data_IF_839175377378
#
_entry.id   IF_839175377378
#
_cell.length_a   1.000
_cell.length_b   1.000
_cell.length_c   1.000
_cell.angle_alpha   90.00
_cell.angle_beta   90.00
_cell.angle_gamma   90.00
#
_symmetry.space_group_name_H-M   'P 1'
#
loop_
_entity.id
_entity.type
_entity.pdbx_description
1 polymer ?
#
# COMPACT_ATOMS: atom_id res chain seq x y z
N UNK A 1 -94.00 -1.07 -16.83
CA UNK A 1 -93.97 -1.73 -15.70
C UNK A 1 -92.62 -1.13 -14.57
N UNK A 2 -92.79 -0.60 -13.65
CA UNK A 2 -93.34 -0.50 -12.58
C UNK A 2 -93.20 0.32 -11.72
N UNK A 3 -94.21 1.67 -11.10
CA UNK A 3 -95.25 1.21 -9.98
C UNK A 3 -94.52 1.19 -8.47
N UNK A 4 -95.04 2.14 -7.64
CA UNK A 4 -95.00 1.71 -6.39
C UNK A 4 -94.17 2.53 -5.24
N UNK A 5 -93.87 3.37 -4.47
CA UNK A 5 -94.96 3.58 -3.16
C UNK A 5 -94.52 5.08 -2.54
N UNK A 6 -95.07 5.71 -2.85
CA UNK A 6 -96.17 6.63 -1.39
C UNK A 6 -95.24 6.85 0.30
N UNK A 7 -95.20 7.53 1.00
CA UNK A 7 -95.30 7.74 2.54
C UNK A 7 -94.78 8.82 2.73
N UNK A 8 -95.12 10.03 3.60
CA UNK A 8 -95.85 10.80 4.20
C UNK A 8 -95.70 10.90 5.44
N UNK A 9 -95.51 11.90 5.67
CA UNK A 9 -95.59 12.67 7.65
C UNK A 9 -94.22 13.08 7.68
N UNK A 10 -94.50 14.69 8.19
CA UNK A 10 -95.35 15.48 9.40
C UNK A 10 -94.58 15.63 10.47
N UNK A 11 -94.16 17.14 10.55
CA UNK A 11 -93.81 17.42 11.52
C UNK A 11 -93.11 19.09 11.71
N UNK A 12 -93.77 20.01 12.27
CA UNK A 12 -93.92 21.68 12.33
C UNK A 12 -92.64 22.23 12.65
N UNK A 13 -92.24 23.22 12.57
CA UNK A 13 -91.22 23.94 13.47
C UNK A 13 -90.97 25.32 12.98
N UNK A 14 -90.84 26.18 13.23
CA UNK A 14 -90.80 27.83 13.43
C UNK A 14 -89.35 27.65 12.83
N UNK A 15 -88.92 29.28 12.22
CA UNK A 15 -87.95 30.10 12.66
C UNK A 15 -86.71 30.06 11.72
N UNK A 16 -86.65 31.04 10.65
CA UNK A 16 -84.93 31.18 9.78
C UNK A 16 -85.21 32.06 9.90
N UNK A 17 -83.61 33.34 9.48
CA UNK A 17 -83.15 34.46 9.15
C UNK A 17 -82.72 35.02 10.83
N UNK A 18 -81.66 35.70 10.59
CA UNK A 18 -80.16 35.31 9.53
C UNK A 18 -78.96 35.61 10.43
N UNK A 19 -77.91 34.44 10.65
CA UNK A 19 -76.82 34.81 11.30
C UNK A 19 -75.56 33.87 10.04
N UNK A 20 -75.85 34.26 8.59
CA UNK A 20 -75.06 33.75 7.60
C UNK A 20 -74.24 34.70 7.10
N UNK A 21 -73.33 35.42 7.82
CA UNK A 21 -72.44 36.02 6.69
C UNK A 21 -70.66 36.40 7.29
N UNK A 22 -70.74 36.49 8.66
CA UNK A 22 -69.53 36.70 9.44
C UNK A 22 -68.08 35.34 9.68
N UNK A 23 -68.57 34.45 9.19
CA UNK A 23 -67.65 32.98 9.40
C UNK A 23 -67.01 32.49 7.82
N UNK A 24 -67.44 32.89 6.92
CA UNK A 24 -66.70 32.89 5.51
C UNK A 24 -65.44 33.72 4.96
N UNK A 25 -65.03 35.18 5.56
CA UNK A 25 -64.18 36.12 5.11
C UNK A 25 -63.05 35.75 6.41
N UNK A 26 -62.91 34.71 7.85
CA UNK A 26 -62.13 34.46 8.74
C UNK A 26 -61.14 33.01 8.04
N UNK A 27 -61.88 32.26 7.38
CA UNK A 27 -61.23 30.69 6.74
C UNK A 27 -60.40 30.98 5.74
N UNK A 28 -60.59 31.61 4.65
CA UNK A 28 -60.30 32.10 3.38
C UNK A 28 -58.31 32.86 3.60
N UNK A 29 -58.04 33.51 5.01
CA UNK A 29 -57.28 33.91 5.34
C UNK A 29 -56.27 33.48 5.96
N UNK A 30 -56.98 31.95 6.57
CA UNK A 30 -55.61 31.02 7.39
C UNK A 30 -55.41 29.86 6.46
N UNK A 31 -56.23 29.69 5.09
CA UNK A 31 -55.83 28.81 4.07
C UNK A 31 -54.51 29.02 3.69
N UNK A 32 -54.51 30.94 3.00
CA UNK A 32 -53.45 31.24 2.21
C UNK A 32 -52.15 31.75 3.36
N UNK A 33 -52.05 31.57 4.38
CA UNK A 33 -51.19 31.60 5.16
C UNK A 33 -50.59 30.84 5.38
N UNK A 34 -51.26 29.35 5.31
CA UNK A 34 -50.42 27.84 5.66
C UNK A 34 -49.90 27.46 4.72
N UNK A 35 -50.36 28.36 3.40
CA UNK A 35 -49.68 27.60 2.47
C UNK A 35 -48.00 28.19 1.45
N UNK A 36 -47.85 29.59 2.45
CA UNK A 36 -46.86 30.09 2.27
C UNK A 36 -45.74 29.20 3.32
N UNK A 37 -45.72 28.72 4.20
CA UNK A 37 -44.75 28.34 5.01
C UNK A 37 -44.30 26.41 5.11
N UNK A 38 -44.16 26.04 3.99
CA UNK A 38 -44.45 24.63 3.10
C UNK A 38 -43.35 25.36 2.14
N UNK A 39 -43.23 26.37 1.52
CA UNK A 39 -42.62 26.88 0.16
C UNK A 39 -40.99 26.81 0.56
N UNK A 40 -40.56 26.48 1.85
CA UNK A 40 -38.96 26.32 1.85
C UNK A 40 -38.48 24.98 2.36
N UNK A 41 -39.20 24.12 1.72
CA UNK A 41 -38.32 22.34 1.47
C UNK A 41 -38.13 22.32 0.42
N UNK A 42 -37.39 23.18 -0.51
CA UNK A 42 -36.57 22.60 -1.78
C UNK A 42 -35.81 22.11 -0.66
N UNK A 43 -35.53 20.83 -0.44
CA UNK A 43 -34.46 19.83 0.09
C UNK A 43 -33.65 20.15 -0.76
N UNK A 44 -32.10 21.20 -0.25
CA UNK A 44 -31.00 21.18 -1.23
C UNK A 44 -30.54 19.11 -0.84
N UNK A 45 -30.97 18.30 -1.55
CA UNK A 45 -30.44 17.09 -2.25
C UNK A 45 -29.53 17.18 -3.03
N UNK A 46 -28.29 17.87 -1.62
CA UNK A 46 -26.88 18.51 -2.10
C UNK A 46 -26.30 17.17 -2.49
N UNK A 47 -26.00 17.15 -3.94
CA UNK A 47 -25.68 15.94 -4.23
C UNK A 47 -24.25 15.52 -3.98
N UNK A 48 -23.91 13.99 -3.90
CA UNK A 48 -22.89 13.69 -3.58
C UNK A 48 -21.60 14.52 -4.54
N UNK A 49 -20.91 14.89 -4.02
CA UNK A 49 -20.10 15.64 -4.69
C UNK A 49 -19.21 14.62 -4.99
N UNK A 50 -18.97 13.94 -5.93
CA UNK A 50 -17.82 12.84 -6.42
C UNK A 50 -16.52 13.29 -6.86
N UNK A 51 -15.36 12.93 -7.14
CA UNK A 51 -13.81 13.18 -7.30
C UNK A 51 -13.21 11.92 -7.43
N UNK A 52 -12.29 12.09 -8.67
CA UNK A 52 -11.63 10.42 -9.23
C UNK A 52 -9.95 10.81 -9.19
N UNK A 53 -9.46 9.68 -8.45
CA UNK A 53 -8.18 10.40 -8.67
C UNK A 53 -7.09 8.84 -9.38
N UNK A 54 -6.19 9.26 -9.75
CA UNK A 54 -5.07 8.29 -10.27
C UNK A 54 -4.19 8.01 -9.81
N UNK A 55 -4.43 7.07 -8.86
CA UNK A 55 -2.89 6.77 -7.59
C UNK A 55 -1.63 6.31 -8.84
N UNK A 56 -1.86 5.48 -9.89
CA UNK A 56 -1.06 4.69 -10.76
C UNK A 56 -0.21 6.31 -11.23
N UNK A 57 -1.05 7.36 -11.40
CA UNK A 57 -0.20 8.24 -11.98
C UNK A 57 0.77 9.16 -10.68
N UNK A 58 0.19 9.29 -9.87
CA UNK A 58 0.83 9.42 -8.27
C UNK A 58 1.73 8.90 -8.07
N UNK A 59 2.04 7.23 -8.68
CA UNK A 59 3.26 6.66 -8.34
C UNK A 59 4.01 7.18 -9.43
N UNK A 60 3.83 7.41 -10.61
CA UNK A 60 4.82 7.46 -11.59
C UNK A 60 5.40 8.94 -11.49
N UNK A 61 4.71 9.73 -11.30
CA UNK A 61 5.17 11.13 -11.09
C UNK A 61 5.69 11.90 -9.67
N UNK A 62 5.03 11.33 -8.62
CA UNK A 62 5.16 11.87 -7.07
C UNK A 62 7.26 11.65 -7.00
N UNK A 63 7.92 12.38 -6.57
CA UNK A 63 9.15 11.60 -6.40
C UNK A 63 9.66 11.12 -5.45
N UNK A 64 9.07 10.58 -4.03
CA UNK A 64 9.00 9.71 -2.95
C UNK A 64 8.85 8.26 -2.86
N UNK A 65 7.73 8.33 -4.10
CA UNK A 65 7.45 6.95 -4.15
C UNK A 65 8.93 6.30 -5.34
N UNK A 66 9.07 7.18 -6.09
CA UNK A 66 10.33 6.67 -6.88
C UNK A 66 11.73 6.52 -6.32
N UNK A 67 11.79 7.63 -5.31
CA UNK A 67 12.99 7.37 -3.91
C UNK A 67 13.03 6.21 -3.48
N UNK A 68 11.81 5.75 -2.74
CA UNK A 68 11.41 5.01 -2.23
C UNK A 68 11.19 3.70 -2.99
N UNK A 69 11.33 3.38 -3.89
CA UNK A 69 11.32 2.25 -5.11
C UNK A 69 12.89 2.16 -5.21
N UNK A 70 13.72 3.02 -5.13
CA UNK A 70 14.96 3.16 -5.56
C UNK A 70 15.57 2.49 -4.17
N UNK A 71 15.40 3.56 -3.55
CA UNK A 71 15.83 2.58 -2.14
C UNK A 71 15.54 1.25 -1.70
N UNK A 72 14.36 0.67 -1.70
CA UNK A 72 14.39 -0.92 -1.75
C UNK A 72 14.99 -1.61 -2.68
N UNK A 73 15.56 -0.99 -3.86
CA UNK A 73 15.66 -1.89 -4.84
C UNK A 73 17.71 -1.64 -4.75
N UNK A 74 18.02 -0.86 -4.25
CA UNK A 74 19.48 -0.46 -3.69
C UNK A 74 19.61 -1.52 -2.50
N UNK A 75 19.03 -1.62 -1.37
CA UNK A 75 18.91 -2.69 -0.46
C UNK A 75 18.96 -3.83 -0.87
N UNK A 76 17.80 -4.14 -1.91
CA UNK A 76 17.87 -5.86 -2.58
C UNK A 76 19.11 -5.93 -3.21
N UNK A 77 19.44 -4.83 -3.69
CA UNK A 77 21.01 -5.54 -5.06
C UNK A 77 22.09 -5.38 -3.70
N UNK A 78 22.41 -4.52 -2.69
CA UNK A 78 23.46 -5.12 -1.67
C UNK A 78 22.96 -6.24 -0.92
N UNK A 79 22.09 -6.64 -0.53
CA UNK A 79 21.99 -8.04 -0.16
C UNK A 79 22.02 -9.12 -1.03
N UNK A 80 21.87 -8.91 -2.30
CA UNK A 80 21.79 -9.94 -3.25
C UNK A 80 22.85 -10.14 -3.55
N UNK A 81 24.03 -9.21 -3.41
CA UNK A 81 25.47 -9.18 -3.64
C UNK A 81 26.55 -9.85 -2.37
N UNK A 82 25.57 -9.76 -1.01
CA UNK A 82 26.00 -10.53 0.21
C UNK A 82 25.83 -11.74 0.44
N UNK A 83 24.39 -12.15 -0.45
CA UNK A 83 24.58 -13.58 -0.01
C UNK A 83 25.09 -14.67 -1.75
N UNK A 84 25.18 -13.68 -2.37
CA UNK A 84 25.79 -14.52 -3.82
C UNK A 84 27.69 -14.48 -3.22
N UNK A 85 28.37 -13.60 -2.47
CA UNK A 85 29.33 -13.57 -1.99
C UNK A 85 29.52 -14.94 -0.72
N UNK A 86 28.64 -15.11 -0.39
CA UNK A 86 28.52 -16.02 1.24
C UNK A 86 28.79 -17.47 0.35
N UNK A 87 27.53 -17.56 -0.57
CA UNK A 87 28.01 -18.93 -1.81
C UNK A 87 29.08 -19.07 -2.71
N UNK A 88 29.88 -18.18 -2.75
CA UNK A 88 30.98 -18.35 -3.77
C UNK A 88 31.92 -18.91 -2.44
N UNK A 89 31.85 -18.52 -1.55
CA UNK A 89 33.03 -18.28 -0.26
C UNK A 89 32.87 -19.14 1.04
N UNK A 90 32.12 -20.87 0.38
CA UNK A 90 31.91 -21.41 1.60
C UNK A 90 32.90 -22.08 2.54
N UNK A 91 34.15 -22.43 1.81
CA UNK A 91 35.24 -22.55 2.33
C UNK A 91 36.24 -21.69 3.20
N UNK A 92 36.30 -20.33 3.11
CA UNK A 92 36.50 -19.69 4.13
C UNK A 92 36.28 -19.72 5.79
N UNK A 93 36.73 -19.63 6.54
CA UNK A 93 36.85 -19.76 7.89
C UNK A 93 36.06 -18.53 8.16
N UNK A 94 35.04 -18.50 9.00
CA UNK A 94 34.27 -17.54 9.75
C UNK A 94 34.88 -16.09 9.75
N UNK A 95 36.44 -15.21 10.22
CA UNK A 95 37.06 -14.64 10.42
C UNK A 95 37.67 -13.95 8.95
N UNK A 96 38.03 -15.62 7.75
CA UNK A 96 38.71 -14.97 6.27
C UNK A 96 37.22 -14.38 5.68
N UNK A 97 36.04 -15.16 5.90
CA UNK A 97 34.73 -14.46 5.04
C UNK A 97 34.22 -13.54 5.69
N UNK A 98 34.04 -13.04 7.21
CA UNK A 98 33.55 -11.82 7.80
C UNK A 98 34.91 -10.96 6.92
N UNK A 99 35.90 -11.37 6.75
CA UNK A 99 37.25 -9.87 6.24
C UNK A 99 36.90 -10.32 4.64
N UNK A 100 36.90 -10.60 3.86
CA UNK A 100 36.10 -11.45 2.70
C UNK A 100 34.80 -9.98 2.52
N UNK A 101 33.84 -10.54 3.51
CA UNK A 101 32.55 -9.51 2.86
C UNK A 101 32.68 -8.37 3.20
N UNK A 102 33.93 -7.53 4.00
CA UNK A 102 34.20 -6.35 4.50
C UNK A 102 34.59 -5.55 3.29
N UNK A 103 36.12 -6.55 3.29
CA UNK A 103 36.42 -5.59 1.88
C UNK A 103 35.71 -5.51 0.74
N UNK A 104 35.06 -6.48 0.00
CA UNK A 104 34.44 -6.13 -0.72
C UNK A 104 33.57 -5.62 -1.36
N UNK A 105 32.82 -4.73 0.00
CA UNK A 105 31.64 -3.87 0.20
C UNK A 105 32.22 -2.71 0.09
N UNK A 106 34.06 -2.48 0.53
CA UNK A 106 34.44 -1.17 0.78
C UNK A 106 34.05 -0.42 -0.76
N UNK A 107 34.24 0.97 -0.48
CA UNK A 107 34.69 1.76 -1.64
C UNK A 107 35.96 2.45 -1.74
N UNK A 108 36.90 2.02 -2.23
CA UNK A 108 38.10 2.49 -2.65
C UNK A 108 38.72 1.42 -1.41
N UNK A 109 39.64 0.12 -2.11
CA UNK A 109 40.15 -0.33 -1.76
C UNK A 109 42.01 0.01 -1.36
N UNK A 110 42.59 -0.18 -0.71
CA UNK A 110 44.25 0.25 -0.85
C UNK A 110 44.59 -0.61 -1.30
N UNK A 111 45.79 -0.73 -1.68
CA UNK A 111 46.57 -1.89 -2.84
C UNK A 111 47.01 -3.23 -1.32
N UNK A 112 47.27 -2.69 -0.02
CA UNK A 112 47.06 -4.20 0.99
C UNK A 112 45.95 -4.63 0.98
N UNK A 113 45.23 -4.10 0.62
CA UNK A 113 43.86 -4.65 1.18
C UNK A 113 42.89 -5.09 -0.43
N UNK A 114 43.43 -5.06 -1.71
CA UNK A 114 43.50 -5.65 -2.66
C UNK A 114 44.17 -6.61 -3.13
N UNK A 115 45.31 -6.58 -2.68
CA UNK A 115 45.99 -8.01 -2.33
C UNK A 115 45.22 -9.04 -1.07
N UNK A 116 45.45 -8.91 -0.09
CA UNK A 116 44.17 -9.34 0.82
C UNK A 116 42.63 -10.25 0.51
N UNK A 117 42.15 -9.19 -0.15
CA UNK A 117 41.17 -9.55 -0.85
C UNK A 117 41.59 -11.14 -2.30
N UNK A 118 42.57 -10.92 -2.74
CA UNK A 118 42.96 -11.80 -3.66
C UNK A 118 43.38 -12.83 -2.89
N UNK A 119 44.29 -13.25 -1.99
CA UNK A 119 44.64 -13.92 -0.87
C UNK A 119 43.30 -14.61 -0.51
N UNK A 120 42.37 -14.09 0.04
CA UNK A 120 41.34 -14.55 0.49
C UNK A 120 40.49 -15.54 -0.64
N UNK A 121 40.47 -15.18 -2.05
CA UNK A 121 39.72 -15.51 -3.09
C UNK A 121 40.67 -17.15 -3.59
N UNK A 122 42.25 -17.12 -3.31
CA UNK A 122 43.18 -18.03 -3.67
C UNK A 122 42.86 -19.19 -2.50
N UNK A 123 42.81 -18.49 -1.03
CA UNK A 123 42.49 -19.52 0.00
C UNK A 123 41.02 -20.61 -0.66
N UNK A 124 39.92 -19.92 -1.25
CA UNK A 124 38.91 -20.74 -1.31
C UNK A 124 39.15 -21.66 -2.59
N UNK A 125 40.18 -20.97 -3.58
CA UNK A 125 39.93 -22.19 -4.94
C UNK A 125 41.18 -23.19 -4.27
N UNK A 126 41.81 -22.87 -3.74
CA UNK A 126 43.13 -24.26 -2.73
C UNK A 126 42.18 -24.86 -2.07
N UNK A 127 41.36 -24.68 -1.02
CA UNK A 127 40.34 -25.59 -0.02
C UNK A 127 38.96 -25.90 -1.27
N UNK A 128 39.24 -25.79 -2.18
CA UNK A 128 37.90 -26.52 -3.31
C UNK A 128 38.25 -27.40 -3.37
N UNK A 129 39.55 -27.18 -4.69
CA UNK A 129 40.09 -27.96 -4.95
C UNK A 129 40.73 -29.47 -4.01
N UNK A 130 40.94 -28.97 -2.72
CA UNK A 130 41.35 -29.90 -1.82
C UNK A 130 40.21 -30.82 -1.65
N UNK A 131 39.10 -29.93 -1.10
CA UNK A 131 37.79 -30.76 -1.04
C UNK A 131 37.22 -31.53 -1.91
N UNK A 132 37.14 -31.43 -3.03
CA UNK A 132 37.17 -32.14 -4.04
C UNK A 132 38.01 -33.33 -4.26
N UNK A 133 38.87 -33.26 -4.20
CA UNK A 133 40.21 -34.34 -4.54
C UNK A 133 40.13 -35.04 -3.16
N UNK A 134 39.87 -35.21 -2.42
CA UNK A 134 39.67 -35.65 -0.78
C UNK A 134 38.24 -36.09 -0.59
N UNK A 135 36.95 -35.88 -0.98
CA UNK A 135 35.63 -35.99 -1.36
C UNK A 135 36.22 -37.61 -2.58
N UNK A 136 36.27 -37.14 -3.42
CA UNK A 136 36.75 -38.27 -4.52
C UNK A 136 38.12 -39.24 -4.58
N UNK A 137 38.68 -39.45 -3.20
CA UNK A 137 39.89 -40.26 -3.09
C UNK A 137 39.35 -41.35 -2.51
N UNK A 138 39.13 -42.90 -2.51
CA UNK A 138 38.80 -43.91 -1.85
C UNK A 138 39.08 -43.56 0.05
N UNK A 139 38.02 -43.90 0.97
CA UNK A 139 38.60 -43.30 2.29
C UNK A 139 39.31 -44.26 2.90
N UNK A 140 39.86 -45.87 1.95
CA UNK A 140 40.74 -47.00 2.05
C UNK A 140 42.22 -46.26 2.28
N UNK A 141 42.14 -45.29 1.21
CA UNK A 141 43.60 -44.56 0.71
C UNK A 141 43.81 -43.52 1.22
N UNK A 142 43.01 -43.07 2.18
CA UNK A 142 43.11 -41.57 3.34
C UNK A 142 43.64 -41.82 3.82
N UNK A 143 45.00 -40.83 4.72
CA UNK A 143 45.88 -41.18 5.83
C UNK A 143 44.69 -40.27 6.96
N UNK A 144 44.53 -41.04 7.93
CA UNK A 144 43.93 -40.06 9.38
C UNK A 144 43.99 -38.62 9.52
N UNK A 145 44.80 -38.06 8.81
CA UNK A 145 45.14 -36.47 8.54
C UNK A 145 44.46 -36.04 7.19
N UNK A 146 44.18 -36.51 6.41
CA UNK A 146 43.45 -36.66 4.80
C UNK A 146 42.05 -36.25 5.90
N UNK A 147 41.41 -37.79 6.10
CA UNK A 147 40.18 -37.79 6.84
C UNK A 147 39.58 -36.91 7.56
N UNK A 148 40.64 -36.47 8.54
CA UNK A 148 40.53 -34.75 9.25
C UNK A 148 40.50 -33.79 8.51
N UNK A 149 41.04 -33.31 7.95
CA UNK A 149 41.02 -32.27 6.74
C UNK A 149 39.61 -32.57 6.17
N UNK A 150 39.01 -33.74 5.65
CA UNK A 150 38.18 -33.55 4.30
C UNK A 150 37.08 -33.43 5.53
N UNK A 151 37.17 -33.64 7.34
CA UNK A 151 35.62 -33.69 7.83
C UNK A 151 35.74 -32.11 7.87
N UNK A 152 37.08 -31.13 8.77
CA UNK A 152 37.01 -29.32 8.51
C UNK A 152 36.43 -29.23 7.59
N UNK A 153 36.62 -29.57 6.21
CA UNK A 153 36.41 -28.81 4.70
C UNK A 153 34.72 -28.79 4.79
N UNK A 154 33.97 -29.79 4.93
CA UNK A 154 33.00 -30.55 5.03
C UNK A 154 32.16 -29.75 6.31
N UNK A 155 32.51 -29.55 7.16
CA UNK A 155 32.40 -28.78 8.72
C UNK A 155 32.05 -27.27 8.12
N UNK A 156 33.01 -26.44 7.92
CA UNK A 156 33.23 -24.94 7.22
C UNK A 156 32.25 -24.96 6.09
N UNK A 157 31.73 -25.63 5.24
CA UNK A 157 30.83 -25.58 4.36
C UNK A 157 29.63 -25.65 4.38
N UNK A 158 29.51 -26.40 5.62
CA UNK A 158 27.69 -26.99 6.13
C UNK A 158 27.40 -25.58 6.97
N UNK A 159 28.32 -25.24 7.64
CA UNK A 159 28.42 -23.85 8.86
C UNK A 159 28.21 -23.12 8.01
N UNK A 160 29.13 -22.76 7.04
CA UNK A 160 28.93 -21.32 5.55
C UNK A 160 26.94 -21.38 4.98
N UNK A 161 26.98 -22.47 4.45
CA UNK A 161 25.33 -22.84 4.20
C UNK A 161 24.61 -22.68 5.01
N UNK A 162 24.60 -23.21 6.34
CA UNK A 162 23.55 -22.61 7.55
C UNK A 162 23.46 -21.58 7.33
N UNK A 163 25.24 -20.65 7.75
CA UNK A 163 24.90 -19.09 7.69
C UNK A 163 24.35 -18.24 6.31
N UNK A 164 24.64 -18.81 5.50
CA UNK A 164 23.85 -17.79 4.06
C UNK A 164 22.04 -18.67 3.98
N UNK A 165 21.97 -19.40 4.31
CA UNK A 165 20.43 -19.63 4.73
C UNK A 165 19.42 -18.94 5.84
N UNK A 166 20.30 -18.55 7.05
CA UNK A 166 19.63 -17.88 7.80
C UNK A 166 20.10 -16.60 7.39
N UNK A 167 20.97 -15.90 6.78
CA UNK A 167 20.95 -14.48 6.63
C UNK A 167 19.67 -14.35 4.91
N UNK A 168 19.62 -15.25 4.41
CA UNK A 168 18.55 -14.90 3.83
C UNK A 168 17.57 -14.91 3.82
N UNK A 169 17.24 -15.56 5.16
CA UNK A 169 15.87 -15.13 5.22
C UNK A 169 15.63 -14.37 6.53
N UNK A 170 16.47 -13.37 7.31
CA UNK A 170 16.91 -12.42 8.15
C UNK A 170 16.78 -11.10 6.56
N UNK A 171 17.63 -11.47 5.66
CA UNK A 171 17.09 -10.00 4.59
C UNK A 171 16.03 -10.20 4.04
N UNK A 172 15.45 -11.64 3.68
CA UNK A 172 14.05 -11.10 3.09
C UNK A 172 13.00 -10.73 4.43
N UNK A 173 13.01 -11.02 5.81
CA UNK A 173 11.99 -9.99 6.27
C UNK A 173 12.28 -8.82 6.28
N UNK A 174 13.56 -8.38 6.17
CA UNK A 174 14.34 -6.82 6.23
C UNK A 174 13.83 -5.95 5.07
N UNK A 175 13.93 -6.95 3.99
CA UNK A 175 13.09 -6.46 2.71
C UNK A 175 11.64 -5.97 2.86
N UNK A 176 10.87 -7.27 3.35
CA UNK A 176 9.29 -6.84 3.65
C UNK A 176 9.35 -5.83 4.39
N UNK A 177 9.65 -5.42 5.65
CA UNK A 177 9.50 -4.40 6.22
C UNK A 177 9.61 -3.38 5.58
N UNK A 178 10.67 -3.32 4.87
CA UNK A 178 11.42 -1.83 4.41
C UNK A 178 10.37 -1.85 3.35
N UNK A 179 9.77 -2.54 2.08
CA UNK A 179 8.44 -2.49 1.89
C UNK A 179 7.56 -2.16 2.31
N UNK A 180 6.66 -2.83 3.21
CA UNK A 180 6.06 -2.17 3.97
C UNK A 180 5.62 -0.75 4.68
N UNK A 181 7.32 -0.50 5.24
CA UNK A 181 7.23 0.41 5.71
C UNK A 181 7.36 1.82 4.68
N UNK A 182 7.55 1.56 3.74
CA UNK A 182 7.64 3.04 2.40
C UNK A 182 6.37 2.86 2.19
N UNK A 183 5.93 1.78 1.83
CA UNK A 183 4.61 1.78 1.21
C UNK A 183 3.60 2.46 2.34
N UNK A 184 3.81 2.11 3.11
CA UNK A 184 2.64 2.83 4.37
C UNK A 184 2.57 4.47 4.61
N UNK A 185 4.19 4.50 4.67
CA UNK A 185 4.86 6.20 4.42
C UNK A 185 3.92 6.72 3.22
N UNK A 186 4.21 6.06 1.91
CA UNK A 186 3.97 7.18 0.93
C UNK A 186 2.20 6.89 0.52
N UNK A 187 1.60 6.03 1.33
CA UNK A 187 0.14 5.73 1.15
C UNK A 187 -0.75 7.02 2.42
N UNK A 188 0.37 6.99 3.12
CA UNK A 188 -0.55 7.95 4.65
C UNK A 188 -0.22 9.50 4.17
N UNK A 189 0.99 9.44 3.23
CA UNK A 189 0.85 10.89 2.51
C UNK A 189 -0.41 11.51 1.49
N UNK A 190 -0.14 10.35 0.61
CA UNK A 190 -1.58 10.52 -0.70
C UNK A 190 -2.90 10.50 0.14
N UNK A 191 -2.86 9.86 1.37
CA UNK A 191 -4.44 10.06 2.13
C UNK A 191 -4.53 11.39 2.67
N UNK A 192 -3.23 11.50 3.44
CA UNK A 192 -3.74 13.62 3.65
C UNK A 192 -3.95 14.21 2.77
N UNK A 193 -2.87 14.37 1.37
CA UNK A 193 -2.70 15.21 0.31
C UNK A 193 -4.40 15.32 -0.10
N UNK A 194 -5.25 13.91 -0.37
CA UNK A 194 -6.05 13.71 -0.97
C UNK A 194 -7.81 14.50 0.17
N UNK A 195 -7.33 13.96 1.04
CA UNK A 195 -8.32 14.85 2.45
C UNK A 195 -8.48 16.26 2.44
N UNK A 196 -7.38 16.65 2.25
CA UNK A 196 -7.36 17.89 2.41
C UNK A 196 -7.34 18.82 0.61
N UNK A 197 -7.59 18.22 -0.10
CA UNK A 197 -7.60 18.54 -1.93
C UNK A 197 -9.55 18.01 -2.02
N UNK A 198 -9.75 16.89 -1.16
CA UNK A 198 -11.22 17.45 -0.90
C UNK A 198 -12.16 18.10 0.12
N UNK A 199 -11.28 18.11 1.00
CA UNK A 199 -12.19 19.72 1.83
C UNK A 199 -11.89 20.62 1.23
N UNK A 200 -11.34 21.04 0.29
CA UNK A 200 -11.02 22.23 -0.25
C UNK A 200 -11.73 22.43 -1.46
N UNK A 201 -11.87 21.46 -2.64
CA UNK A 201 -13.18 21.13 -3.46
C UNK A 201 -14.36 20.94 -2.82
N UNK A 202 -14.50 20.63 -2.12
CA UNK A 202 -15.81 20.32 -1.06
C UNK A 202 -16.73 19.06 -1.32
N UNK A 203 -15.41 18.13 -2.04
CA UNK A 203 -15.55 16.95 -2.14
C UNK A 203 -16.29 15.67 -1.10
N UNK A 204 -17.23 14.92 -0.99
CA UNK A 204 -17.53 13.94 -0.28
C UNK A 204 -17.27 12.44 -0.69
N UNK A 205 -16.80 12.04 -1.76
CA UNK A 205 -16.09 11.09 -2.04
C UNK A 205 -15.20 11.00 -3.36
N UNK A 206 -13.95 10.14 -2.92
CA UNK A 206 -12.42 10.25 -3.94
C UNK A 206 -12.62 8.76 -4.19
N UNK A 207 -12.88 8.21 -5.57
CA UNK A 207 -12.65 6.95 -5.80
C UNK A 207 -11.45 6.78 -6.66
N UNK A 208 -10.98 5.98 -6.98
CA UNK A 208 -9.22 5.67 -7.62
C UNK A 208 -9.98 5.03 -8.92
N UNK A 209 -9.34 5.42 -10.02
CA UNK A 209 -9.60 5.23 -11.42
C UNK A 209 -9.56 3.67 -11.42
N UNK A 210 -8.61 3.18 -10.71
CA UNK A 210 -8.71 1.47 -10.96
C UNK A 210 -9.83 0.74 -10.17
N UNK A 211 -10.77 1.38 -9.84
CA UNK A 211 -11.67 0.69 -9.02
C UNK A 211 -13.06 0.91 -9.46
N UNK A 212 -13.26 2.16 -10.64
CA UNK A 212 -14.29 2.47 -11.78
C UNK A 212 -14.43 2.76 -12.94
N UNK A 213 -15.17 1.79 -12.92
CA UNK A 213 -15.87 1.30 -15.01
C UNK A 213 -16.42 2.78 -15.28
N UNK A 214 -17.32 2.87 -14.68
CA UNK A 214 -18.20 4.12 -15.28
C UNK A 214 -18.47 4.80 -14.04
N UNK A 215 -18.72 6.20 -14.09
CA UNK A 215 -19.78 7.12 -13.05
C UNK A 215 -20.46 7.93 -13.82
N UNK A 216 -21.70 7.83 -13.62
CA UNK A 216 -23.12 9.13 -14.71
C UNK A 216 -22.72 10.09 -13.55
N UNK A 217 -22.74 11.25 -14.12
CA UNK A 217 -22.89 12.47 -13.65
C UNK A 217 -21.08 13.25 -13.82
N UNK A 218 -21.02 14.47 -13.63
CA UNK A 218 -19.72 14.93 -14.00
C UNK A 218 -19.03 14.63 -12.50
N UNK A 219 -17.94 14.35 -12.71
CA UNK A 219 -16.78 13.85 -11.78
C UNK A 219 -15.68 14.91 -11.61
N UNK A 220 -15.13 15.11 -10.55
CA UNK A 220 -13.74 15.75 -10.68
C UNK A 220 -12.72 15.35 -10.64
N UNK A 221 -11.26 15.11 -11.53
CA UNK A 221 -10.62 14.64 -11.43
C UNK A 221 -9.17 15.47 -10.75
N UNK A 222 -9.22 15.30 -9.78
CA UNK A 222 -8.10 15.42 -8.61
C UNK A 222 -6.65 15.41 -8.89
N UNK A 223 -6.26 14.96 -9.54
CA UNK A 223 -5.15 13.50 -9.88
C UNK A 223 -3.67 14.91 -9.92
N UNK A 224 -4.08 15.77 -10.63
CA UNK A 224 -3.09 17.05 -10.86
C UNK A 224 -3.13 17.97 -9.60
N UNK A 225 -4.08 18.10 -8.92
CA UNK A 225 -4.13 18.74 -8.01
C UNK A 225 -3.50 18.42 -6.78
N UNK A 226 -3.65 16.98 -6.00
CA UNK A 226 -2.94 16.10 -5.35
C UNK A 226 -1.37 15.76 -5.24
N UNK A 227 -0.96 15.70 -6.88
CA UNK A 227 0.43 15.74 -7.16
C UNK A 227 1.17 16.72 -6.36
N UNK A 228 0.31 18.26 -6.93
CA UNK A 228 0.75 19.41 -6.67
C UNK A 228 1.09 19.68 -5.15
N UNK A 229 -0.13 18.99 -4.59
CA UNK A 229 -0.48 19.14 -2.89
C UNK A 229 1.23 18.68 -2.61
N UNK A 230 1.14 17.43 -2.75
CA UNK A 230 2.00 16.63 -2.43
C UNK A 230 3.57 17.10 -2.73
N UNK A 231 4.18 17.59 -3.80
CA UNK A 231 5.09 18.56 -4.25
C UNK A 231 5.40 19.70 -3.52
N UNK A 232 4.35 20.25 -2.48
CA UNK A 232 4.31 21.79 -2.09
C UNK A 232 5.14 21.09 0.12
N UNK A 233 5.11 19.64 0.12
CA UNK A 233 5.28 19.27 1.63
C UNK A 233 6.17 19.05 1.87
N UNK A 234 7.72 18.85 0.84
CA UNK A 234 8.81 18.71 1.18
C UNK A 234 9.55 19.70 2.33
#
# INVERSE_FOLDING_TARGET
MNKHDEATGGGKGAGLFPYKILTVLALAFILAAMMSIFGSLVSAQAGLKVGVINVGAIQREFSEYKEAAKRLEEERKAYEQKLAQLRAYLLLRGEELDELLKLSSKAGLSEAEHRRLLELRGLQLQRADELQRLSTTPPDKLTQAQLQRLKELQAIARENSNRHKELAEELQKKLDNLSEQLRSHVEGRIKEAVAEVAKREGLDLVLDYNAVYFVRGEVLDITSLVIKRLSKTK
#
